data_IF_358834491811
#
_entry.id   IF_358834491811
#
_cell.length_a   1.000
_cell.length_b   1.000
_cell.length_c   1.000
_cell.angle_alpha   90.00
_cell.angle_beta   90.00
_cell.angle_gamma   90.00
#
_symmetry.space_group_name_H-M   'P 1'
#
loop_
_entity.id
_entity.type
_entity.pdbx_description
1 polymer ?
#
# COMPACT_ATOMS: atom_id res chain seq x y z
N UNK A 1 12.90 -16.98 -20.73
CA UNK A 1 11.91 -16.75 -19.50
C UNK A 1 12.31 -15.96 -18.14
N UNK A 2 14.03 -15.96 -18.24
CA UNK A 2 14.25 -15.21 -17.24
C UNK A 2 13.88 -13.84 -17.36
N UNK A 3 12.96 -13.38 -18.28
CA UNK A 3 13.03 -11.33 -18.36
C UNK A 3 11.94 -11.26 -17.94
N UNK A 4 10.76 -13.00 -17.37
CA UNK A 4 9.73 -12.98 -16.92
C UNK A 4 9.82 -12.62 -15.78
N UNK A 5 10.57 -13.46 -15.01
CA UNK A 5 11.01 -13.36 -13.98
C UNK A 5 11.66 -11.76 -13.35
N UNK A 6 12.29 -11.27 -14.11
CA UNK A 6 12.69 -10.26 -14.41
C UNK A 6 11.46 -9.17 -13.45
N UNK A 7 10.67 -9.39 -14.81
CA UNK A 7 9.29 -8.28 -14.50
C UNK A 7 8.90 -8.23 -12.75
N UNK A 8 8.10 -10.11 -12.66
CA UNK A 8 7.66 -9.82 -11.35
C UNK A 8 9.07 -9.89 -10.42
N UNK A 9 10.47 -9.51 -10.31
CA UNK A 9 10.68 -8.64 -9.26
C UNK A 9 11.03 -7.64 -8.95
N UNK A 10 10.48 -6.46 -10.27
CA UNK A 10 10.16 -5.38 -10.39
C UNK A 10 8.75 -5.22 -9.31
N UNK A 11 7.84 -4.60 -10.14
CA UNK A 11 6.61 -3.75 -9.26
C UNK A 11 5.73 -5.13 -9.00
N UNK A 12 5.27 -5.95 -9.50
CA UNK A 12 4.56 -7.19 -9.22
C UNK A 12 4.74 -7.97 -8.07
N UNK A 13 6.10 -8.15 -8.12
CA UNK A 13 6.30 -8.94 -7.10
C UNK A 13 5.91 -8.26 -5.55
N UNK A 14 6.15 -7.55 -5.56
CA UNK A 14 6.08 -6.65 -3.88
C UNK A 14 4.34 -6.47 -3.72
N UNK A 15 3.34 -6.67 -4.89
CA UNK A 15 2.04 -6.55 -4.54
C UNK A 15 1.55 -8.02 -4.48
N UNK A 16 0.80 -8.56 -3.45
CA UNK A 16 0.50 -9.97 -3.30
C UNK A 16 -0.52 -9.89 -2.01
N UNK A 17 -1.86 -11.27 -2.49
CA UNK A 17 -2.73 -11.57 -1.78
C UNK A 17 -1.85 -12.11 -0.81
N UNK A 18 -2.30 -12.35 0.37
CA UNK A 18 -2.10 -13.77 1.72
C UNK A 18 -3.26 -13.97 2.37
N UNK A 19 -3.47 -14.62 3.52
CA UNK A 19 -3.78 -15.17 4.25
C UNK A 19 -3.27 -14.73 5.29
N UNK A 20 -4.25 -14.30 6.37
CA UNK A 20 -3.49 -14.40 8.12
C UNK A 20 -5.14 -14.13 9.05
N UNK A 21 -4.72 -15.15 9.64
CA UNK A 21 -5.76 -15.73 10.67
C UNK A 21 -7.36 -15.78 10.03
N UNK A 22 -7.68 -16.74 8.77
CA UNK A 22 -8.81 -16.86 7.75
C UNK A 22 -9.11 -15.67 7.26
N UNK A 23 -8.68 -14.59 7.12
CA UNK A 23 -9.03 -13.30 6.22
C UNK A 23 -7.73 -13.18 5.13
N UNK A 24 -8.52 -12.45 4.21
CA UNK A 24 -7.33 -12.36 3.25
C UNK A 24 -6.61 -10.98 3.00
N UNK A 25 -5.83 -11.11 3.20
CA UNK A 25 -4.88 -9.62 2.73
C UNK A 25 -4.04 -9.35 1.94
N UNK A 26 -4.15 -7.93 1.40
CA UNK A 26 -3.45 -7.16 0.63
C UNK A 26 -2.38 -7.21 1.19
N UNK A 27 -0.61 -7.07 0.92
CA UNK A 27 0.47 -6.77 0.82
C UNK A 27 0.74 -5.91 -0.45
N UNK A 28 1.05 -4.71 -0.04
CA UNK A 28 2.17 -3.62 -0.82
C UNK A 28 3.58 -3.14 -0.36
N UNK A 29 4.50 -4.33 -0.59
CA UNK A 29 5.50 -3.84 0.13
C UNK A 29 6.05 -3.10 -0.44
N UNK A 30 6.42 -1.68 -0.30
CA UNK A 30 7.40 -0.93 -0.36
C UNK A 30 8.53 -0.64 0.46
N UNK A 31 9.12 -1.34 1.09
CA UNK A 31 10.39 -1.22 1.76
C UNK A 31 11.10 -1.18 1.06
N UNK A 32 12.38 -0.25 1.54
CA UNK A 32 13.31 -0.01 1.11
C UNK A 32 13.01 0.58 -1.06
N UNK A 33 12.08 1.36 -0.98
CA UNK A 33 11.97 1.61 -2.46
C UNK A 33 12.56 3.00 -2.32
N UNK A 34 12.95 3.37 -3.97
CA UNK A 34 13.02 4.31 -4.33
C UNK A 34 11.74 5.41 -4.56
N UNK A 35 11.95 6.35 -4.57
CA UNK A 35 10.47 7.09 -5.19
C UNK A 35 10.09 6.53 -6.38
N UNK A 36 10.73 6.29 -7.32
CA UNK A 36 10.13 6.29 -8.89
C UNK A 36 10.04 4.55 -8.64
N UNK A 37 9.97 3.51 -7.75
CA UNK A 37 10.07 2.30 -7.72
C UNK A 37 8.24 2.84 -6.51
N UNK A 38 7.92 3.33 -5.48
CA UNK A 38 7.20 3.65 -5.15
C UNK A 38 6.06 4.14 -5.76
N UNK A 39 6.26 4.97 -6.98
CA UNK A 39 5.05 5.06 -7.95
C UNK A 39 5.05 4.22 -8.69
N UNK A 40 5.74 3.74 -9.12
CA UNK A 40 5.20 2.30 -10.01
C UNK A 40 4.43 1.42 -9.36
N UNK A 41 4.63 0.88 -8.16
CA UNK A 41 4.34 0.16 -7.30
C UNK A 41 2.99 0.77 -6.85
N UNK A 42 2.39 1.70 -6.93
CA UNK A 42 1.42 2.53 -6.53
C UNK A 42 0.20 2.76 -7.38
N UNK A 43 0.68 2.59 -8.94
CA UNK A 43 0.02 2.99 -10.12
C UNK A 43 -0.41 1.61 -9.85
N UNK A 44 -0.06 0.12 -9.99
CA UNK A 44 -0.18 -1.34 -9.97
C UNK A 44 -1.40 -1.72 -8.56
N UNK A 45 -1.43 -0.63 -7.55
CA UNK A 45 -2.21 -1.19 -6.51
C UNK A 45 -3.46 -1.39 -7.18
N UNK A 46 -4.26 -0.42 -8.17
CA UNK A 46 -5.36 -0.44 -8.33
C UNK A 46 -6.16 -1.95 -9.54
N UNK A 47 -4.95 -2.25 -9.86
CA UNK A 47 -5.00 -3.33 -10.60
C UNK A 47 -5.60 -4.48 -9.60
N UNK A 48 -5.22 -4.62 -8.55
CA UNK A 48 -5.53 -5.77 -7.91
C UNK A 48 -6.46 -5.84 -7.22
N UNK A 49 -7.19 -4.35 -6.46
CA UNK A 49 -8.37 -4.18 -5.43
C UNK A 49 -9.29 -4.48 -6.28
N UNK A 50 -9.27 -3.74 -7.97
CA UNK A 50 -10.45 -3.51 -8.12
C UNK A 50 -11.08 -5.03 -8.82
N UNK A 51 -10.32 -5.70 -8.38
CA UNK A 51 -10.77 -7.33 -8.69
C UNK A 51 -11.38 -7.82 -7.53
N UNK A 52 -11.73 -7.39 -6.23
CA UNK A 52 -12.23 -7.73 -4.87
C UNK A 52 -13.49 -6.92 -5.07
N UNK A 53 -14.80 -7.25 -4.15
CA UNK A 53 -15.86 -6.88 -4.22
C UNK A 53 -15.56 -5.36 -3.64
N UNK A 54 -16.30 -4.39 -3.36
CA UNK A 54 -16.75 -3.57 -2.75
C UNK A 54 -15.89 -3.85 -1.34
N UNK A 55 -15.78 -2.36 -0.90
CA UNK A 55 -15.43 -2.63 0.94
C UNK A 55 -14.75 -3.85 1.56
N UNK A 56 -14.10 -4.94 0.76
CA UNK A 56 -13.71 -6.08 0.90
C UNK A 56 -12.19 -5.99 1.13
N UNK A 57 -11.21 -5.34 0.77
CA UNK A 57 -9.97 -5.23 0.87
C UNK A 57 -9.06 -5.22 2.18
N UNK A 58 -8.29 -5.72 2.92
CA UNK A 58 -7.69 -5.33 4.16
C UNK A 58 -6.05 -5.23 3.25
N UNK A 59 -5.95 -3.87 3.28
CA UNK A 59 -4.13 -3.81 3.06
C UNK A 59 -3.36 -2.98 3.82
N UNK A 60 -1.62 -4.04 3.46
CA UNK A 60 -1.08 -3.61 4.56
C UNK A 60 -0.32 -3.13 3.47
N UNK A 61 0.34 -1.52 3.39
CA UNK A 61 1.68 -0.79 2.87
C UNK A 61 2.38 -1.08 3.89
N UNK A 62 3.98 -1.41 3.21
CA UNK A 62 5.32 -1.41 4.45
C UNK A 62 5.98 -0.56 3.61
N UNK A 63 6.28 0.69 4.45
CA UNK A 63 7.21 1.88 3.85
C UNK A 63 8.36 1.71 4.90
N UNK A 64 8.61 0.71 5.13
CA UNK A 64 10.07 0.82 5.77
C UNK A 64 11.21 0.97 5.09
N UNK A 65 12.18 1.74 5.33
CA UNK A 65 13.11 2.25 4.46
C UNK A 65 12.70 2.91 3.19
N UNK A 66 11.39 3.29 2.66
CA UNK A 66 11.01 3.73 1.53
C UNK A 66 11.44 5.37 1.47
N UNK A 67 11.80 5.97 -0.09
CA UNK A 67 11.86 7.65 0.01
C UNK A 67 10.77 8.28 -0.56
N UNK A 68 10.32 9.10 -0.68
CA UNK A 68 9.34 9.56 -1.27
C UNK A 68 10.03 10.84 -1.97
N UNK A 69 9.04 11.20 -3.19
CA UNK A 69 9.58 12.56 -3.63
C UNK A 69 7.54 12.95 -3.69
N UNK A 70 7.87 14.39 -4.67
CA UNK A 70 6.41 14.59 -5.20
C UNK A 70 5.58 14.01 -5.75
N UNK A 71 6.74 13.24 -6.49
CA UNK A 71 5.52 12.30 -7.81
C UNK A 71 5.45 11.38 -6.86
N UNK A 72 6.06 10.81 -6.06
CA UNK A 72 5.62 9.59 -5.39
C UNK A 72 4.09 10.02 -5.23
N UNK A 73 4.17 10.97 -3.66
CA UNK A 73 2.90 11.37 -3.33
C UNK A 73 2.11 11.41 -4.45
N UNK A 74 1.53 12.20 -5.31
CA UNK A 74 1.03 12.44 -6.64
C UNK A 74 0.40 11.17 -6.62
N UNK A 75 1.21 10.30 -6.93
CA UNK A 75 0.56 8.86 -7.70
C UNK A 75 0.24 8.39 -6.32
N UNK A 76 0.61 8.08 -5.17
CA UNK A 76 -0.07 7.65 -4.38
C UNK A 76 -1.72 8.06 -4.06
N UNK A 77 -1.60 9.37 -3.54
CA UNK A 77 -3.11 10.57 -3.77
C UNK A 77 -3.97 9.79 -4.82
N UNK A 78 -3.28 9.52 -6.21
CA UNK A 78 -4.28 9.16 -7.37
C UNK A 78 -5.11 7.78 -6.98
N UNK A 79 -3.96 7.02 -6.98
CA UNK A 79 -4.16 5.80 -6.71
C UNK A 79 -5.36 5.39 -5.34
N UNK A 80 -4.87 5.98 -4.52
CA UNK A 80 -5.92 6.02 -3.22
C UNK A 80 -7.61 6.38 -3.65
N UNK A 81 -7.89 7.39 -4.14
CA UNK A 81 -9.06 7.74 -5.08
C UNK A 81 -9.76 6.45 -5.67
N UNK A 82 -8.86 5.41 -6.33
CA UNK A 82 -9.35 4.69 -7.49
C UNK A 82 -9.39 3.29 -6.38
N UNK A 83 -8.66 3.34 -5.46
CA UNK A 83 -8.59 2.05 -4.65
C UNK A 83 -9.84 2.19 -3.30
N UNK A 84 -10.11 3.46 -3.27
CA UNK A 84 -11.22 3.73 -2.31
C UNK A 84 -12.43 2.58 -2.07
N UNK A 85 -13.19 2.67 -2.91
CA UNK A 85 -14.09 1.53 -3.14
C UNK A 85 -14.00 0.69 -2.88
N UNK A 86 -12.96 -0.03 -2.68
CA UNK A 86 -12.74 -1.45 -2.64
C UNK A 86 -12.08 -1.97 -1.53
N UNK A 87 -11.86 -0.74 -0.56
CA UNK A 87 -11.06 -1.04 0.57
C UNK A 87 -11.66 -0.67 1.87
N UNK A 88 -11.35 -1.82 2.98
CA UNK A 88 -12.05 -2.16 4.07
C UNK A 88 -11.58 -1.30 5.14
N UNK A 89 -10.26 -1.53 5.60
CA UNK A 89 -8.81 -0.92 5.68
C UNK A 89 -7.64 -1.08 5.27
N UNK A 90 -7.20 0.22 5.27
CA UNK A 90 -5.91 0.28 5.45
C UNK A 90 -4.79 0.52 6.70
N UNK A 91 -3.32 -0.38 6.45
CA UNK A 91 -2.72 -0.07 7.97
C UNK A 91 -0.91 0.43 7.14
N UNK A 92 -0.44 1.27 7.42
CA UNK A 92 0.51 1.53 7.42
C UNK A 92 2.00 1.42 8.16
N UNK A 93 3.00 0.58 7.85
CA UNK A 93 4.31 0.03 8.50
C UNK A 93 5.26 1.32 7.94
N UNK A 94 5.97 1.55 8.99
CA UNK A 94 7.24 1.93 8.59
C UNK A 94 7.43 3.56 7.94
N UNK A 95 6.44 4.52 8.57
CA UNK A 95 5.90 5.77 8.21
C UNK A 95 6.26 6.47 8.86
N UNK A 96 6.88 6.24 10.36
CA UNK A 96 7.22 6.94 11.50
C UNK A 96 8.06 8.80 10.79
N UNK A 97 8.53 7.76 9.82
CA UNK A 97 9.80 8.87 9.36
C UNK A 97 8.86 9.71 8.36
N UNK A 98 8.35 9.21 7.87
CA UNK A 98 7.17 10.46 7.02
C UNK A 98 6.80 12.36 7.48
N UNK A 99 6.41 13.02 6.82
CA UNK A 99 5.89 14.36 7.89
C UNK A 99 4.78 14.69 7.78
N UNK A 100 4.36 14.82 8.77
CA UNK A 100 2.65 14.63 9.39
C UNK A 100 1.82 15.35 8.36
N UNK A 101 2.34 16.38 7.78
CA UNK A 101 1.94 17.13 6.88
C UNK A 101 1.50 15.93 5.72
N UNK A 102 2.44 15.21 5.09
CA UNK A 102 1.93 14.33 3.90
C UNK A 102 1.18 13.26 4.60
N UNK A 103 0.87 13.10 5.54
CA UNK A 103 -0.06 11.99 5.81
C UNK A 103 -1.53 13.10 5.88
N UNK A 104 -1.17 13.49 6.51
CA UNK A 104 -2.67 14.37 6.65
C UNK A 104 -3.76 15.19 5.42
N UNK A 105 -2.26 15.30 4.38
CA UNK A 105 -2.80 15.40 3.02
C UNK A 105 -3.11 14.07 2.09
N UNK A 106 -2.76 13.06 2.52
CA UNK A 106 -3.01 12.12 2.51
C UNK A 106 -4.39 11.49 2.36
N UNK A 107 -4.54 11.66 3.86
CA UNK A 107 -5.99 11.33 4.19
C UNK A 107 -7.19 12.49 4.11
N UNK A 108 -6.59 13.69 3.89
CA UNK A 108 -7.64 14.71 3.34
C UNK A 108 -8.21 14.55 1.87
N UNK A 109 -6.86 14.62 0.72
CA UNK A 109 -7.52 13.79 -0.32
C UNK A 109 -7.84 12.49 -0.92
N UNK A 110 -7.74 11.51 -0.58
CA UNK A 110 -8.59 10.63 -0.53
C UNK A 110 -9.70 9.98 0.96
N UNK A 111 -10.08 10.99 1.44
CA UNK A 111 -11.17 11.06 2.82
C UNK A 111 -10.99 9.33 3.18
N UNK A 112 -10.02 9.00 3.71
CA UNK A 112 -9.94 7.90 4.62
C UNK A 112 -8.58 7.61 5.61
N UNK A 113 -8.20 7.14 6.26
CA UNK A 113 -7.41 7.01 7.32
C UNK A 113 -6.31 6.18 7.11
N UNK A 114 -5.05 6.13 7.66
CA UNK A 114 -4.18 5.37 7.00
C UNK A 114 -3.34 5.76 8.77
N UNK A 115 -3.74 4.60 9.48
CA UNK A 115 -2.84 4.47 10.48
C UNK A 115 -1.85 4.00 10.21
N UNK A 116 -0.57 4.15 10.93
CA UNK A 116 0.31 3.53 10.79
C UNK A 116 0.79 3.20 12.22
N UNK A 117 1.81 1.79 12.25
CA UNK A 117 2.32 0.66 12.78
C UNK A 117 3.93 0.77 13.20
N UNK A 118 4.33 0.41 13.93
CA UNK A 118 5.56 0.13 14.01
C UNK A 118 6.11 -1.29 13.45
N UNK A 119 5.12 -1.85 13.17
CA UNK A 119 5.79 -3.65 12.94
C UNK A 119 4.83 -3.85 12.00
N UNK A 120 4.72 -5.04 11.09
CA UNK A 120 3.86 -5.83 10.45
C UNK A 120 2.60 -6.58 11.35
N UNK A 121 3.54 -7.30 12.53
CA UNK A 121 2.13 -8.18 13.39
C UNK A 121 1.48 -7.28 13.82
N UNK A 122 1.94 -6.08 14.61
CA UNK A 122 0.62 -4.64 15.24
C UNK A 122 -0.02 -4.66 13.95
N UNK A 123 0.41 -4.06 12.74
CA UNK A 123 -0.55 -3.90 11.81
C UNK A 123 -1.53 -5.29 11.05
N UNK A 124 -1.39 -6.24 11.17
CA UNK A 124 -2.07 -7.11 10.74
C UNK A 124 -3.29 -7.70 11.94
N UNK A 125 -2.65 -7.56 13.27
CA UNK A 125 -3.83 -7.69 14.14
C UNK A 125 -4.91 -6.58 14.03
N UNK A 126 -4.65 -5.89 13.66
CA UNK A 126 -5.57 -4.55 13.96
C UNK A 126 -6.15 -4.75 12.43
N UNK A 127 -6.09 -4.97 11.49
CA UNK A 127 -6.69 -5.27 10.09
C UNK A 127 -7.76 -6.37 10.09
N UNK A 128 -7.38 -7.64 10.82
CA UNK A 128 -7.64 -8.81 10.81
C UNK A 128 -8.95 -8.56 12.42
N UNK A 129 -8.96 -7.70 12.91
CA UNK A 129 -9.82 -7.58 14.19
C UNK A 129 -11.21 -6.93 14.04
#
# INVERSE_FOLDING_TARGET
MARKDERQSGVDYRIRFFTHKGKELLLVDLSNCTPAEVEQISRKVPDYVTTKPPKSVLLLADFAGASLDQNAVWTMKESAVFDKPHINKTAWVGAEKFPEELKNELTKFARREFPTFKSREEALEWLVS
#
